data_IF_186216654041
#
_entry.id   IF_186216654041
#
_cell.length_a   1.000
_cell.length_b   1.000
_cell.length_c   1.000
_cell.angle_alpha   90.00
_cell.angle_beta   90.00
_cell.angle_gamma   90.00
#
_symmetry.space_group_name_H-M   'P 1'
#
loop_
_entity.id
_entity.type
_entity.pdbx_description
1 polymer ?
#
# COMPACT_ATOMS: atom_id res chain seq x y z
N UNK A 1 -10.67 -29.41 -1.72
CA UNK A 1 -9.54 -29.73 -3.05
C UNK A 1 -9.93 -27.64 -3.06
N UNK A 2 -9.12 -26.99 -2.84
CA UNK A 2 -8.60 -25.55 -3.37
C UNK A 2 -8.66 -25.79 -4.42
N UNK A 3 -9.14 -25.15 -5.86
CA UNK A 3 -9.33 -25.04 -7.06
C UNK A 3 -8.30 -24.10 -6.64
N UNK A 4 -7.42 -24.31 -7.75
CA UNK A 4 -6.19 -23.80 -7.73
C UNK A 4 -6.38 -22.38 -9.07
N UNK A 5 -6.77 -21.39 -8.33
CA UNK A 5 -6.62 -20.02 -9.01
C UNK A 5 -5.96 -19.83 -10.32
N UNK A 6 -6.57 -20.15 -11.32
CA UNK A 6 -5.69 -19.12 -12.70
C UNK A 6 -4.94 -18.15 -12.82
N UNK A 7 -3.98 -17.97 -11.62
CA UNK A 7 -2.98 -16.57 -11.18
C UNK A 7 -2.57 -15.94 -12.34
N UNK A 8 -2.45 -16.46 -13.73
CA UNK A 8 -1.40 -16.03 -14.67
C UNK A 8 -1.95 -15.21 -14.94
N UNK A 9 -1.26 -13.93 -15.67
CA UNK A 9 -1.37 -12.66 -16.28
C UNK A 9 -2.57 -11.88 -15.56
N UNK A 10 -2.46 -11.80 -14.30
CA UNK A 10 -3.09 -10.90 -13.36
C UNK A 10 -2.31 -9.66 -13.18
N UNK A 11 -3.33 -8.43 -13.26
CA UNK A 11 -2.43 -7.10 -13.02
C UNK A 11 -2.75 -6.93 -11.90
N UNK A 12 -1.19 -6.18 -11.21
CA UNK A 12 -1.11 -5.97 -9.71
C UNK A 12 -0.51 -4.37 -9.83
N UNK A 13 -1.21 -3.58 -9.21
CA UNK A 13 -0.30 -2.27 -9.29
C UNK A 13 -0.08 -2.09 -7.39
N UNK A 14 1.51 -1.48 -7.57
CA UNK A 14 1.82 -1.73 -5.93
C UNK A 14 2.57 -0.09 -6.18
N UNK A 15 2.38 0.53 -5.42
CA UNK A 15 2.57 2.07 -4.83
C UNK A 15 3.53 1.80 -3.85
N UNK A 16 4.76 2.89 -3.71
CA UNK A 16 5.79 2.11 -2.74
C UNK A 16 6.58 1.01 -3.31
N UNK A 17 6.27 0.35 -4.42
CA UNK A 17 7.08 -0.93 -4.45
C UNK A 17 8.89 -0.77 -5.09
N UNK A 18 9.46 0.40 -4.74
CA UNK A 18 10.80 0.41 -4.44
C UNK A 18 11.22 0.47 -3.47
N UNK A 19 10.28 0.33 -2.59
CA UNK A 19 10.81 0.50 -1.02
C UNK A 19 11.64 -1.05 -0.47
N UNK A 20 11.89 -0.87 0.46
CA UNK A 20 12.26 -2.30 1.33
C UNK A 20 11.41 -3.32 1.45
N UNK A 21 10.08 -3.09 2.26
CA UNK A 21 9.38 -4.22 1.89
C UNK A 21 8.65 -4.36 0.65
N UNK A 22 8.62 -3.13 -0.43
CA UNK A 22 8.37 -3.00 -1.76
C UNK A 22 8.90 -4.20 -3.20
N UNK A 23 10.11 -4.04 -2.97
CA UNK A 23 11.21 -4.36 -3.73
C UNK A 23 11.27 -6.36 -3.83
N UNK A 24 10.48 -6.40 -2.47
CA UNK A 24 10.35 -8.14 -2.06
C UNK A 24 9.22 -8.59 -2.16
N UNK A 25 8.13 -8.10 -2.32
CA UNK A 25 6.55 -8.06 -2.84
C UNK A 25 6.77 -8.63 -4.43
N UNK A 26 7.33 -7.08 -5.41
CA UNK A 26 7.35 -6.99 -6.34
C UNK A 26 8.37 -8.22 -6.96
N UNK A 27 9.07 -8.71 -6.46
CA UNK A 27 9.76 -10.16 -7.40
C UNK A 27 9.70 -11.16 -6.45
N UNK A 28 8.53 -11.67 -5.55
CA UNK A 28 7.65 -12.55 -5.80
C UNK A 28 6.63 -12.83 -6.35
N UNK A 29 6.03 -11.51 -6.86
CA UNK A 29 4.87 -11.32 -7.50
C UNK A 29 5.20 -11.63 -9.72
N UNK A 30 6.76 -10.99 -9.37
CA UNK A 30 7.05 -11.61 -10.76
C UNK A 30 7.71 -12.70 -11.07
N UNK A 31 7.52 -13.61 -10.19
CA UNK A 31 8.43 -15.07 -9.80
C UNK A 31 7.26 -15.65 -10.09
N UNK A 32 5.96 -15.00 -9.28
CA UNK A 32 4.13 -15.54 -10.19
C UNK A 32 3.95 -15.71 -10.91
N UNK A 33 4.22 -15.12 -11.84
CA UNK A 33 4.03 -14.71 -13.30
C UNK A 33 2.80 -13.13 -13.52
N UNK A 34 2.37 -12.55 -12.43
CA UNK A 34 2.21 -11.46 -12.69
C UNK A 34 2.35 -10.27 -13.07
N UNK A 35 1.74 -9.65 -14.06
CA UNK A 35 2.05 -8.18 -14.57
C UNK A 35 1.95 -7.26 -13.31
N UNK A 36 2.91 -6.54 -13.30
CA UNK A 36 2.93 -5.50 -12.21
C UNK A 36 3.45 -4.49 -12.63
N UNK A 37 3.03 -3.54 -12.43
CA UNK A 37 2.76 -2.02 -12.35
C UNK A 37 3.39 -1.41 -10.91
N UNK A 38 4.81 -0.65 -10.91
CA UNK A 38 5.24 0.10 -9.66
C UNK A 38 4.76 1.48 -10.10
N UNK A 39 4.03 1.84 -9.01
CA UNK A 39 4.41 3.18 -8.67
C UNK A 39 5.13 3.70 -7.75
N UNK A 40 6.31 4.69 -7.47
CA UNK A 40 7.47 5.25 -6.61
C UNK A 40 7.80 6.13 -7.05
N UNK A 41 7.72 7.41 -5.70
CA UNK A 41 8.50 8.51 -6.25
C UNK A 41 10.50 8.43 -6.74
N UNK A 42 10.59 7.40 -6.00
CA UNK A 42 12.23 7.13 -6.64
C UNK A 42 12.93 7.55 -5.12
N UNK A 43 12.38 7.75 -4.05
CA UNK A 43 13.39 9.01 -3.35
C UNK A 43 14.44 8.45 -2.58
N UNK A 44 14.19 6.99 -2.29
CA UNK A 44 15.61 6.48 -1.42
C UNK A 44 16.81 5.88 -2.33
N UNK A 45 16.23 4.50 -3.02
CA UNK A 45 17.45 3.74 -3.62
C UNK A 45 15.92 3.74 -4.87
N UNK A 46 16.80 4.47 -6.29
CA UNK A 46 16.30 4.10 -7.77
C UNK A 46 16.92 2.48 -8.04
N UNK A 47 17.98 1.97 -7.46
CA UNK A 47 18.50 0.61 -7.18
C UNK A 47 17.67 -0.72 -7.11
N UNK A 48 17.06 -0.34 -6.13
CA UNK A 48 16.48 -1.96 -5.57
C UNK A 48 15.57 -2.68 -6.58
N UNK A 49 15.36 -2.36 -7.67
CA UNK A 49 14.60 -2.98 -8.62
C UNK A 49 15.24 -3.43 -9.91
N UNK A 50 16.57 -2.67 -9.78
CA UNK A 50 17.65 -3.19 -10.72
C UNK A 50 17.53 -4.44 -11.51
N UNK A 51 17.49 -5.41 -10.85
CA UNK A 51 17.84 -6.70 -11.39
C UNK A 51 16.52 -7.25 -11.73
N UNK A 52 15.38 -6.64 -11.46
CA UNK A 52 13.84 -6.88 -12.13
C UNK A 52 13.68 -6.01 -13.70
N UNK A 53 14.42 -4.90 -13.71
CA UNK A 53 14.32 -3.60 -14.50
C UNK A 53 13.96 -4.20 -16.12
N UNK A 54 14.52 -5.40 -16.85
CA UNK A 54 14.60 -5.34 -18.21
C UNK A 54 13.50 -7.00 -18.24
N UNK A 55 12.80 -7.32 -17.27
CA UNK A 55 11.68 -8.09 -16.85
C UNK A 55 10.55 -7.51 -17.57
N UNK A 56 9.86 -8.30 -18.49
CA UNK A 56 8.55 -8.18 -19.53
C UNK A 56 6.97 -8.19 -18.87
N UNK A 57 7.17 -8.72 -17.22
CA UNK A 57 5.78 -8.00 -16.40
C UNK A 57 6.25 -6.77 -15.44
N UNK A 58 7.46 -6.21 -15.84
CA UNK A 58 7.17 -4.94 -14.49
C UNK A 58 7.30 -3.76 -15.45
N UNK A 59 6.38 -2.62 -15.23
CA UNK A 59 6.17 -2.20 -15.50
C UNK A 59 6.73 -0.73 -14.49
N UNK A 60 7.71 0.32 -14.33
CA UNK A 60 8.17 1.16 -13.19
C UNK A 60 7.54 2.53 -13.40
N UNK A 61 6.86 3.01 -12.82
CA UNK A 61 6.41 4.39 -13.49
C UNK A 61 6.86 5.60 -12.12
N UNK A 62 7.57 6.53 -12.45
CA UNK A 62 8.51 7.18 -11.28
C UNK A 62 6.76 8.54 -10.84
N UNK A 63 6.22 8.53 -10.01
CA UNK A 63 5.47 9.62 -9.70
C UNK A 63 4.53 9.48 -8.60
N UNK A 64 4.91 10.85 -8.04
CA UNK A 64 4.24 10.79 -6.22
C UNK A 64 2.71 11.22 -6.53
N UNK A 65 2.18 10.01 -5.62
CA UNK A 65 0.98 9.77 -5.41
C UNK A 65 -0.05 10.93 -5.18
N UNK A 66 0.21 11.88 -4.37
CA UNK A 66 -0.59 13.53 -4.65
C UNK A 66 -0.83 13.44 -5.79
N UNK A 67 -0.21 13.72 -7.21
CA UNK A 67 -0.43 13.70 -8.42
C UNK A 67 -1.60 12.72 -9.40
N UNK A 68 -2.41 12.72 -8.50
CA UNK A 68 -3.45 11.29 -9.22
C UNK A 68 -3.76 11.52 -10.73
N UNK A 69 -3.44 12.65 -11.36
CA UNK A 69 -4.13 13.23 -12.77
C UNK A 69 -3.31 11.58 -14.21
N UNK A 70 -2.58 10.78 -13.34
CA UNK A 70 -1.85 10.31 -14.44
C UNK A 70 -2.22 8.98 -13.70
N UNK A 71 -2.55 8.61 -12.08
CA UNK A 71 -2.80 7.52 -11.84
C UNK A 71 -4.18 6.06 -12.73
N UNK A 72 -4.85 6.69 -13.05
CA UNK A 72 -5.89 6.66 -13.26
C UNK A 72 -5.91 5.74 -14.88
N UNK A 73 -5.31 5.66 -16.07
CA UNK A 73 -4.43 5.30 -16.42
C UNK A 73 -4.10 4.27 -16.19
N UNK A 74 -3.32 3.97 -14.88
CA UNK A 74 -2.72 2.78 -14.48
C UNK A 74 -3.39 1.65 -13.94
N UNK A 75 -4.70 2.13 -13.82
CA UNK A 75 -5.81 1.31 -12.89
C UNK A 75 -6.62 0.59 -14.12
N UNK A 76 -6.32 0.69 -15.22
CA UNK A 76 -7.44 -0.14 -16.36
C UNK A 76 -6.90 -1.53 -16.40
N UNK A 77 -7.92 -2.06 -16.49
CA UNK A 77 -7.66 -3.83 -16.00
C UNK A 77 -6.97 -4.30 -14.66
N UNK A 78 -6.48 -4.09 -13.96
CA UNK A 78 -5.67 -3.92 -12.59
C UNK A 78 -6.86 -4.67 -12.13
N UNK A 79 -6.22 -5.93 -11.63
CA UNK A 79 -7.08 -7.16 -10.69
C UNK A 79 -6.54 -6.34 -9.33
N UNK A 80 -5.53 -6.13 -8.49
CA UNK A 80 -5.72 -5.87 -7.09
C UNK A 80 -4.51 -4.66 -7.40
N UNK A 81 -4.70 -3.22 -5.59
CA UNK A 81 -3.88 -2.83 -5.38
C UNK A 81 -3.02 -3.20 -4.62
N UNK A 82 -1.57 -3.02 -4.20
CA UNK A 82 -0.91 -3.21 -3.38
C UNK A 82 -0.61 -1.62 -2.53
N UNK A 83 -1.24 -1.12 -1.29
CA UNK A 83 -1.01 0.19 -1.56
C UNK A 83 0.38 0.16 -0.27
N UNK A 84 1.68 0.06 -0.37
CA UNK A 84 2.70 0.34 0.51
C UNK A 84 3.26 1.71 0.91
N UNK A 85 3.17 2.75 -0.09
CA UNK A 85 3.43 3.98 -0.39
C UNK A 85 3.24 4.95 1.13
N UNK A 86 4.04 5.58 1.45
CA UNK A 86 3.56 6.20 3.22
C UNK A 86 4.70 7.38 2.89
N UNK A 87 4.87 8.53 3.91
CA UNK A 87 6.15 8.96 4.69
C UNK A 87 6.22 7.86 5.82
N UNK A 88 6.80 7.31 6.16
CA UNK A 88 7.65 6.96 7.53
C UNK A 88 8.10 6.91 8.34
N UNK A 89 8.25 6.88 9.79
CA UNK A 89 8.48 7.44 10.86
C UNK A 89 8.64 8.73 11.17
N UNK A 90 8.59 8.52 12.74
CA UNK A 90 8.32 9.91 13.37
C UNK A 90 9.05 10.96 13.34
N UNK A 91 10.51 10.79 12.88
CA UNK A 91 11.12 11.82 12.37
C UNK A 91 10.93 12.76 11.04
N UNK A 92 10.63 12.05 9.90
CA UNK A 92 9.83 12.56 8.42
C UNK A 92 8.72 12.87 8.75
N UNK A 93 7.85 12.45 9.46
CA UNK A 93 6.35 12.78 9.49
C UNK A 93 5.86 14.19 10.49
N UNK A 94 6.98 14.49 11.39
CA UNK A 94 7.45 15.64 12.22
C UNK A 94 7.98 16.63 11.24
N UNK A 95 8.88 16.80 10.12
CA UNK A 95 9.34 17.31 9.68
C UNK A 95 7.93 18.91 8.87
N UNK A 96 6.56 17.47 8.16
CA UNK A 96 5.82 18.44 6.99
C UNK A 96 4.90 17.72 7.80
N UNK A 97 3.96 18.29 8.75
CA UNK A 97 2.50 17.42 9.31
C UNK A 97 1.60 17.23 8.13
N UNK A 98 1.56 18.21 7.13
CA UNK A 98 0.91 18.60 5.42
C UNK A 98 0.94 17.31 4.97
N UNK A 99 2.33 17.42 4.55
CA UNK A 99 3.15 16.04 3.71
C UNK A 99 2.56 15.07 4.11
N UNK A 100 2.77 14.99 5.49
CA UNK A 100 2.10 13.37 5.90
C UNK A 100 0.92 12.88 6.14
N UNK A 101 -0.03 13.85 6.05
CA UNK A 101 -1.38 13.80 5.85
C UNK A 101 -1.74 13.76 4.18
N UNK A 102 -1.15 14.73 3.55
CA UNK A 102 -1.53 14.57 2.36
C UNK A 102 -0.96 13.33 1.40
N UNK A 103 0.14 12.64 1.94
CA UNK A 103 0.81 11.75 1.19
C UNK A 103 -0.49 9.99 1.88
N UNK A 104 0.21 10.42 3.31
CA UNK A 104 -0.66 8.83 4.14
C UNK A 104 -2.18 9.07 4.11
N UNK A 105 -2.69 9.87 4.37
CA UNK A 105 -3.94 10.31 3.93
C UNK A 105 -4.83 10.61 3.09
N UNK A 106 -4.85 11.46 2.72
CA UNK A 106 -5.30 12.40 1.70
C UNK A 106 -5.14 11.14 0.35
N UNK A 107 -4.05 10.94 -0.42
CA UNK A 107 -3.29 10.33 -1.65
C UNK A 107 -4.05 8.88 -1.30
N UNK A 108 -3.91 8.09 -0.29
CA UNK A 108 -4.42 6.56 -0.06
C UNK A 108 -6.62 7.17 -0.12
N UNK A 109 -7.04 7.72 0.21
CA UNK A 109 -8.46 7.38 -0.05
C UNK A 109 -8.32 7.96 -1.64
N UNK A 110 -7.82 8.98 -2.00
CA UNK A 110 -8.21 8.87 -3.65
C UNK A 110 -7.86 7.55 -4.22
N UNK A 111 -7.03 7.06 -3.87
CA UNK A 111 -5.86 6.40 -4.94
C UNK A 111 -6.84 5.25 -4.41
N UNK A 112 -7.72 4.78 -3.50
CA UNK A 112 -8.94 3.22 -3.31
C UNK A 112 -10.47 4.15 -3.90
N UNK A 113 -10.37 5.21 -3.76
CA UNK A 113 -11.49 5.90 -4.90
C UNK A 113 -11.64 5.64 -6.21
N UNK A 114 -10.12 5.95 -7.06
CA UNK A 114 -9.89 5.52 -8.11
C UNK A 114 -9.42 4.14 -8.84
N UNK A 115 -9.36 3.43 -7.45
CA UNK A 115 -9.56 1.81 -7.62
C UNK A 115 -10.88 1.39 -8.05
N UNK A 116 -11.80 2.16 -6.83
CA UNK A 116 -13.28 1.36 -6.93
C UNK A 116 -13.63 1.80 -8.63
N UNK A 117 -13.78 2.74 -8.51
CA UNK A 117 -13.88 3.05 -10.14
C UNK A 117 -13.47 2.95 -11.02
N UNK A 118 -12.56 2.08 -10.94
CA UNK A 118 -12.13 1.87 -12.42
C UNK A 118 -12.00 -0.26 -12.21
N UNK A 119 -13.13 -0.61 -11.04
CA UNK A 119 -13.57 -2.32 -10.72
C UNK A 119 -12.32 -3.02 -10.14
N UNK A 120 -11.36 -2.00 -10.17
CA UNK A 120 -10.14 -3.24 -8.91
C UNK A 120 -11.54 -4.06 -8.16
N UNK A 121 -10.71 -5.34 -7.76
CA UNK A 121 -11.50 -6.25 -7.03
C UNK A 121 -10.86 -5.82 -5.48
N UNK A 122 -9.73 -6.04 -5.75
CA UNK A 122 -9.19 -6.05 -4.15
C UNK A 122 -7.96 -4.97 -4.20
N UNK A 123 -8.07 -3.62 -2.69
CA UNK A 123 -7.34 -3.36 -2.34
C UNK A 123 -6.73 -3.78 -0.85
N UNK A 124 -5.11 -3.79 -1.16
CA UNK A 124 -4.62 -4.40 0.01
C UNK A 124 -3.70 -3.23 0.58
N UNK A 125 -3.90 -2.85 1.85
CA UNK A 125 -3.36 -1.61 2.69
C UNK A 125 -2.63 -1.81 3.81
N UNK A 126 -1.28 -1.70 3.51
CA UNK A 126 0.04 -1.58 4.29
C UNK A 126 -0.44 -0.71 5.76
N UNK A 127 -0.57 -0.97 6.80
CA UNK A 127 -0.92 -0.63 7.78
C UNK A 127 0.17 -0.41 8.90
N UNK A 128 0.22 -0.45 9.96
CA UNK A 128 1.13 -0.68 10.91
C UNK A 128 0.69 -1.04 12.33
N UNK A 129 1.40 -1.72 12.90
CA UNK A 129 1.41 -2.25 14.51
C UNK A 129 1.47 -1.06 15.25
N UNK A 130 2.22 0.00 15.03
CA UNK A 130 2.61 1.33 15.72
C UNK A 130 1.04 2.36 16.37
N UNK A 131 -0.25 1.42 15.32
CA UNK A 131 -1.23 1.05 15.72
C UNK A 131 -2.01 1.30 17.14
N UNK A 132 -1.06 0.00 18.10
CA UNK A 132 -1.35 -0.35 19.01
C UNK A 132 -1.11 0.78 19.84
N UNK A 133 -0.42 1.46 19.68
CA UNK A 133 0.36 2.24 20.81
C UNK A 133 1.49 1.63 21.65
N UNK A 134 1.29 1.90 23.20
CA UNK A 134 2.04 1.58 24.18
C UNK A 134 0.47 0.17 24.72
N UNK A 135 0.94 -0.84 25.27
CA UNK A 135 0.02 -2.17 25.53
C UNK A 135 1.15 -2.17 26.70
N UNK A 136 -0.09 -2.79 27.11
CA UNK A 136 0.68 -3.64 28.99
C UNK A 136 1.16 -4.86 28.32
N UNK A 137 2.32 -5.17 28.87
CA UNK A 137 3.26 -6.36 28.47
C UNK A 137 2.68 -7.71 28.47
N UNK A 138 1.68 -7.61 29.78
CA UNK A 138 0.95 -8.93 29.50
C UNK A 138 0.26 -9.56 28.62
N UNK A 139 -0.15 -8.84 27.53
CA UNK A 139 -1.60 -9.16 26.61
C UNK A 139 -0.53 -8.99 25.22
N UNK A 140 -0.96 -9.80 24.05
CA UNK A 140 -0.54 -10.11 23.45
C UNK A 140 -1.36 -9.40 22.22
N UNK A 141 -0.94 -8.21 21.41
CA UNK A 141 -2.34 -7.40 20.44
C UNK A 141 -2.43 -8.71 19.65
N UNK A 142 -3.65 -8.28 18.90
CA UNK A 142 -4.43 -8.95 17.81
C UNK A 142 -5.32 -7.95 17.18
N UNK A 143 -6.39 -8.21 16.71
CA UNK A 143 -7.23 -7.13 15.48
C UNK A 143 -8.18 -6.74 16.40
N UNK A 144 -8.16 -7.45 17.04
CA UNK A 144 -9.18 -6.41 17.94
C UNK A 144 -9.14 -5.57 19.28
N UNK A 145 -7.90 -5.93 19.57
CA UNK A 145 -7.26 -4.92 20.48
C UNK A 145 -7.50 -3.51 20.19
N UNK A 146 -7.66 -2.85 21.20
CA UNK A 146 -8.15 -1.72 20.69
C UNK A 146 -6.83 -0.10 20.47
N UNK A 147 -7.24 -0.01 19.17
CA UNK A 147 -5.93 1.09 18.92
C UNK A 147 -5.56 2.13 19.89
N UNK A 148 -4.19 2.64 20.20
CA UNK A 148 -4.07 3.42 20.81
C UNK A 148 -2.64 4.55 20.43
N UNK A 149 -2.85 4.99 18.76
CA UNK A 149 -1.43 5.38 17.98
C UNK A 149 -1.19 7.17 19.01
N UNK A 150 0.32 6.79 19.32
CA UNK A 150 0.87 7.98 19.82
C UNK A 150 1.47 9.04 18.95
N UNK A 151 1.71 8.54 17.34
CA UNK A 151 2.56 9.24 16.67
C UNK A 151 1.61 10.09 15.81
N UNK A 152 1.69 10.79 14.61
CA UNK A 152 1.25 11.07 13.70
C UNK A 152 1.12 10.82 12.39
N UNK A 153 2.45 9.79 12.65
CA UNK A 153 2.21 8.44 11.59
C UNK A 153 1.34 7.43 11.91
N UNK A 154 1.02 6.87 12.88
CA UNK A 154 0.47 6.00 13.26
C UNK A 154 -1.30 6.15 13.51
N UNK A 155 -1.61 7.42 13.63
CA UNK A 155 -2.73 8.02 13.51
C UNK A 155 -3.49 8.08 11.51
N UNK A 156 -2.42 8.42 11.03
CA UNK A 156 -2.83 8.74 9.57
C UNK A 156 -3.20 7.25 8.92
N UNK A 157 -2.49 6.13 9.68
CA UNK A 157 -3.10 4.61 9.33
C UNK A 157 -4.06 4.15 9.30
N UNK A 158 -4.70 4.75 10.90
CA UNK A 158 -5.52 4.22 11.41
C UNK A 158 -6.97 4.97 11.05
N UNK A 159 -6.84 6.22 10.73
CA UNK A 159 -7.71 7.21 9.87
C UNK A 159 -8.25 6.69 8.66
N UNK A 160 -6.95 6.22 7.66
CA UNK A 160 -6.91 5.26 6.34
C UNK A 160 -8.01 3.91 6.75
N UNK A 161 -7.52 3.38 7.81
CA UNK A 161 -8.05 2.04 7.87
C UNK A 161 -9.97 1.96 8.09
N UNK A 162 -9.99 3.17 9.08
CA UNK A 162 -11.23 3.39 9.31
C UNK A 162 -12.41 3.35 8.28
N UNK A 163 -11.76 4.72 7.31
CA UNK A 163 -12.33 5.23 6.01
C UNK A 163 -12.08 4.06 4.90
N UNK A 164 -11.24 3.54 4.86
CA UNK A 164 -11.05 2.26 3.78
C UNK A 164 -12.50 1.53 4.24
N UNK A 165 -12.66 0.84 5.25
CA UNK A 165 -13.65 -0.27 5.90
C UNK A 165 -14.93 0.38 5.32
N UNK A 166 -15.33 1.89 6.63
CA UNK A 166 -16.70 2.50 6.67
C UNK A 166 -16.97 3.05 5.05
N UNK A 167 -16.05 3.41 4.22
CA UNK A 167 -16.68 4.06 3.33
C UNK A 167 -16.29 3.42 1.26
N UNK A 168 -15.56 2.55 1.36
CA UNK A 168 -15.47 1.38 0.57
C UNK A 168 -15.54 -0.33 0.64
N UNK A 169 -15.94 -0.81 1.72
CA UNK A 169 -16.06 -2.09 1.69
C UNK A 169 -16.78 -3.01 0.89
N UNK A 170 -17.60 -2.60 0.61
CA UNK A 170 -18.85 -2.92 0.11
C UNK A 170 -18.81 -2.90 -1.35
N UNK A 171 -18.06 -2.02 -1.97
CA UNK A 171 -17.75 -1.92 -3.81
C UNK A 171 -15.98 -2.71 -3.57
N UNK A 172 -15.36 -2.68 -3.05
CA UNK A 172 -14.19 -3.26 -3.47
C UNK A 172 -13.63 -4.11 -1.87
N UNK A 173 -13.19 -5.33 -2.08
CA UNK A 173 -12.70 -6.06 -0.75
C UNK A 173 -11.37 -5.65 -0.42
N UNK A 174 -11.19 -5.29 0.68
CA UNK A 174 -10.26 -4.35 1.86
C UNK A 174 -9.79 -5.25 2.38
N UNK A 175 -8.27 -5.35 2.07
CA UNK A 175 -7.85 -6.06 3.21
C UNK A 175 -6.65 -5.30 3.99
N UNK A 176 -6.52 -5.31 5.35
CA UNK A 176 -5.59 -4.22 5.81
C UNK A 176 -5.07 -5.27 7.08
N UNK A 177 -3.14 -4.69 6.53
CA UNK A 177 -2.27 -5.97 7.34
C UNK A 177 -1.70 -4.68 8.67
N UNK A 178 -1.10 -4.80 9.35
CA UNK A 178 -0.90 -4.26 10.76
C UNK A 178 0.36 -5.14 11.04
N UNK A 179 1.90 -4.83 10.21
CA UNK A 179 2.51 -5.07 10.12
C UNK A 179 3.76 -5.11 11.67
N UNK A 180 4.33 -5.40 12.41
CA UNK A 180 5.74 -5.12 13.52
C UNK A 180 6.77 -4.76 12.44
N UNK A 181 7.64 -4.56 13.61
CA UNK A 181 8.98 -3.84 12.99
C UNK A 181 9.59 -5.10 11.90
N UNK A 182 10.29 -5.34 10.68
CA UNK A 182 11.05 -5.88 9.73
C UNK A 182 12.13 -5.09 9.27
#
# INVERSE_FOLDING_TARGET
>A
RRKKLDMKNKKILITGGAGYIGCHVVEELIKANYLVTVIDRLSFDANSLNNLKDNKNLTIVKEDLRNLSNLESHLNGTDAVIHLAALVGEAACKISESDTISTNYDATIKLCDLARKNKVKNFIFMSTASSYGVQDTSEIANEETKLNPVSLYAKTKIDCENDLLDKFSDDINITVFRPSTV
#
